data_IF_700073151141
#
_entry.id   IF_700073151141
#
_cell.length_a   1.000
_cell.length_b   1.000
_cell.length_c   1.000
_cell.angle_alpha   90.00
_cell.angle_beta   90.00
_cell.angle_gamma   90.00
#
_symmetry.space_group_name_H-M   'P 1'
#
loop_
_entity.id
_entity.type
_entity.pdbx_description
1 polymer ?
#
# COMPACT_ATOMS: atom_id res chain seq x y z
N UNK A 1 10.74 -16.93 -13.62
CA UNK A 1 10.48 -15.73 -12.58
C UNK A 1 9.77 -14.93 -12.81
N UNK A 2 8.68 -14.58 -12.29
CA UNK A 2 8.00 -13.00 -12.35
C UNK A 2 8.90 -11.78 -11.97
N UNK A 3 9.19 -10.78 -12.69
CA UNK A 3 9.86 -9.90 -11.92
C UNK A 3 9.18 -9.01 -10.97
N UNK A 4 9.64 -8.32 -10.20
CA UNK A 4 9.82 -7.37 -9.53
C UNK A 4 8.98 -6.05 -9.62
N UNK A 5 9.00 -6.28 -11.12
CA UNK A 5 7.95 -4.93 -11.57
C UNK A 5 7.03 -5.18 -11.88
N UNK A 6 6.22 -4.02 -11.20
CA UNK A 6 4.30 -4.33 -11.73
C UNK A 6 4.15 -2.67 -12.83
N UNK A 7 2.91 -2.82 -13.59
CA UNK A 7 2.57 -1.81 -14.08
C UNK A 7 0.92 -1.44 -13.36
N UNK A 8 0.45 -0.01 -13.14
CA UNK A 8 -0.76 0.28 -13.09
C UNK A 8 -1.18 1.25 -13.47
N UNK A 9 -2.33 1.37 -14.09
CA UNK A 9 -2.84 2.78 -13.96
C UNK A 9 -4.39 3.05 -13.45
N UNK A 10 -3.58 4.30 -12.83
CA UNK A 10 -4.78 5.57 -12.57
C UNK A 10 -5.13 6.47 -13.03
N UNK A 11 -5.85 7.10 -13.70
CA UNK A 11 -6.06 8.13 -14.47
C UNK A 11 -7.35 9.09 -13.92
N UNK A 12 -6.87 10.25 -14.72
CA UNK A 12 -8.16 10.97 -14.30
C UNK A 12 -9.27 10.98 -14.67
N UNK A 13 -10.70 11.37 -13.71
CA UNK A 13 -11.69 10.78 -14.81
C UNK A 13 -12.29 9.32 -14.43
N UNK A 14 -11.23 8.56 -14.08
CA UNK A 14 -11.12 6.78 -13.71
C UNK A 14 -10.69 6.57 -12.57
N UNK A 15 -11.60 5.65 -12.29
CA UNK A 15 -11.17 4.56 -10.68
C UNK A 15 -10.62 3.28 -11.43
N UNK A 16 -10.00 2.67 -10.29
CA UNK A 16 -10.28 0.77 -10.46
C UNK A 16 -11.60 0.37 -9.83
N UNK A 17 -11.46 -1.01 -10.37
CA UNK A 17 -12.24 -1.59 -9.57
C UNK A 17 -11.98 -2.04 -7.75
N UNK A 18 -12.79 -2.08 -7.23
CA UNK A 18 -12.25 -2.17 -5.76
C UNK A 18 -12.31 -3.66 -5.53
N UNK A 19 -11.21 -4.18 -5.43
CA UNK A 19 -11.41 -5.65 -4.67
C UNK A 19 -10.02 -5.76 -3.30
N UNK A 20 -10.52 -5.73 -2.57
CA UNK A 20 -9.91 -5.85 -1.00
C UNK A 20 -9.04 -4.88 -0.89
N UNK A 21 -8.45 -4.16 -0.09
CA UNK A 21 -7.69 -2.76 -0.05
C UNK A 21 -6.41 -2.43 -0.85
N UNK A 22 -6.24 -3.49 -1.48
CA UNK A 22 -4.87 -3.32 -2.17
C UNK A 22 -5.48 -2.85 -3.62
N UNK A 23 -4.41 -2.29 -4.56
CA UNK A 23 -4.62 -1.37 -5.61
C UNK A 23 -4.50 -3.03 -6.68
N UNK A 24 -6.00 -3.36 -6.98
CA UNK A 24 -5.65 -4.66 -7.48
C UNK A 24 -5.41 -4.43 -8.98
N UNK A 25 -5.32 -3.80 -9.59
CA UNK A 25 -4.76 -3.25 -11.32
C UNK A 25 -3.01 -2.99 -11.63
N UNK A 26 -2.65 -3.55 -10.31
CA UNK A 26 -0.73 -3.79 -10.14
C UNK A 26 -1.12 -5.00 -11.10
N UNK A 27 -0.24 -5.38 -12.28
CA UNK A 27 0.00 -6.33 -12.62
C UNK A 27 1.25 -6.52 -13.11
N UNK A 28 2.08 -8.00 -12.42
CA UNK A 28 3.90 -7.99 -12.51
C UNK A 28 3.78 -8.62 -14.35
N UNK A 29 5.29 -7.83 -14.32
CA UNK A 29 5.18 -8.22 -15.74
C UNK A 29 6.96 -9.02 -15.86
N UNK A 30 6.98 -9.55 -16.83
CA UNK A 30 8.25 -10.24 -17.20
C UNK A 30 9.23 -9.33 -17.17
N UNK A 31 10.42 -9.28 -17.07
CA UNK A 31 11.92 -8.29 -17.66
C UNK A 31 12.48 -9.48 -18.71
N UNK A 32 11.88 -10.44 -19.39
CA UNK A 32 12.76 -10.57 -20.55
C UNK A 32 12.61 -9.91 -21.43
N UNK A 33 13.52 -9.49 -22.49
CA UNK A 33 13.86 -8.56 -23.62
C UNK A 33 12.94 -9.69 -24.67
N UNK A 34 13.11 -10.44 -24.70
CA UNK A 34 12.45 -10.95 -26.07
C UNK A 34 10.88 -11.60 -26.01
N UNK A 35 9.86 -11.14 -24.69
CA UNK A 35 8.63 -11.29 -24.34
C UNK A 35 7.61 -10.00 -25.11
N UNK A 36 6.81 -10.00 -25.28
CA UNK A 36 6.14 -9.14 -25.34
C UNK A 36 4.63 -9.66 -24.40
N UNK A 37 4.51 -8.97 -23.58
CA UNK A 37 3.28 -9.17 -22.98
C UNK A 37 2.23 -7.92 -23.08
N UNK A 38 0.80 -8.26 -22.97
CA UNK A 38 -0.41 -7.31 -23.05
C UNK A 38 -0.88 -7.55 -21.80
N UNK A 39 -1.42 -5.80 -21.24
CA UNK A 39 -1.46 -5.97 -20.10
C UNK A 39 -2.80 -5.15 -20.17
N UNK A 40 -3.76 -5.39 -19.71
CA UNK A 40 -5.48 -5.16 -19.65
C UNK A 40 -5.79 -4.41 -18.60
N UNK A 41 -6.40 -3.26 -18.35
CA UNK A 41 -6.35 -2.44 -16.87
C UNK A 41 -7.79 -2.55 -17.26
N UNK A 42 -8.91 -2.63 -16.77
CA UNK A 42 -10.21 -2.05 -16.55
C UNK A 42 -10.09 -0.82 -15.34
N UNK A 43 -10.49 -0.07 -16.29
CA UNK A 43 -11.25 0.92 -15.49
C UNK A 43 -12.40 1.82 -15.50
N UNK A 44 -12.92 2.47 -14.18
CA UNK A 44 -14.46 2.99 -14.14
C UNK A 44 -14.69 4.33 -14.32
N UNK A 45 -15.51 4.90 -15.40
CA UNK A 45 -15.62 6.62 -14.86
C UNK A 45 -15.82 7.12 -13.50
N UNK A 46 -15.34 7.81 -13.21
CA UNK A 46 -15.43 8.42 -12.24
C UNK A 46 -15.65 10.07 -12.26
N UNK A 47 -16.39 10.53 -11.50
CA UNK A 47 -15.99 11.84 -11.25
C UNK A 47 -15.37 11.90 -10.14
N UNK A 48 -14.12 12.29 -10.31
CA UNK A 48 -13.43 12.23 -8.71
C UNK A 48 -12.43 13.82 -8.92
N UNK A 49 -13.39 14.65 -9.48
CA UNK A 49 -12.15 16.05 -9.07
C UNK A 49 -12.56 16.91 -7.77
N UNK A 50 -13.72 16.18 -7.11
CA UNK A 50 -13.96 16.47 -5.52
C UNK A 50 -13.56 15.14 -5.12
N UNK A 51 -12.39 15.01 -4.10
CA UNK A 51 -12.22 13.84 -3.81
C UNK A 51 -11.59 14.44 -2.34
N UNK A 52 -11.47 13.22 -1.19
CA UNK A 52 -11.04 12.75 -0.08
C UNK A 52 -10.09 12.51 0.21
N UNK A 53 -8.86 12.43 0.42
CA UNK A 53 -7.71 11.87 0.46
C UNK A 53 -7.74 11.34 2.20
N UNK A 54 -7.78 9.99 2.78
CA UNK A 54 -7.70 9.74 3.62
C UNK A 54 -6.00 9.57 4.02
N UNK A 55 -5.00 9.56 5.32
CA UNK A 55 -3.92 9.65 5.24
C UNK A 55 -3.64 9.10 6.65
N UNK A 56 -2.99 8.31 6.31
CA UNK A 56 -2.14 7.48 7.57
C UNK A 56 -1.13 7.40 7.73
N UNK A 57 0.45 7.19 8.64
CA UNK A 57 1.34 7.28 8.43
C UNK A 57 1.70 6.55 9.99
N UNK A 58 2.82 6.17 9.98
CA UNK A 58 3.65 5.54 11.28
C UNK A 58 2.90 4.52 11.95
N UNK A 59 1.77 3.58 11.55
CA UNK A 59 0.92 2.57 12.34
C UNK A 59 2.13 1.73 12.91
N UNK A 60 3.44 1.78 12.82
CA UNK A 60 4.01 0.66 13.12
C UNK A 60 3.67 -0.54 14.01
N UNK A 61 3.04 -1.76 13.10
CA UNK A 61 2.58 -2.74 13.51
C UNK A 61 3.26 -3.83 13.79
N UNK A 62 3.16 -4.43 15.31
CA UNK A 62 4.16 -4.97 15.95
C UNK A 62 4.39 -5.96 16.55
N UNK A 63 3.15 -6.32 17.06
CA UNK A 63 2.56 -7.25 18.15
C UNK A 63 3.22 -7.43 19.32
N UNK A 64 3.44 -6.33 19.59
CA UNK A 64 4.79 -6.26 21.03
C UNK A 64 3.88 -6.69 22.02
N UNK A 65 2.61 -6.54 22.37
CA UNK A 65 1.42 -6.56 23.20
C UNK A 65 0.48 -7.20 22.82
N UNK A 66 0.77 -8.95 22.43
CA UNK A 66 -0.48 -9.43 21.83
C UNK A 66 -1.51 -10.03 23.46
N UNK A 67 -2.70 -9.03 23.38
CA UNK A 67 -4.02 -8.95 22.16
C UNK A 67 -4.05 -7.21 22.19
N UNK A 68 -3.11 -6.82 23.07
CA UNK A 68 -3.58 -5.05 23.05
C UNK A 68 -3.11 -4.85 21.91
N UNK A 69 -1.90 -4.72 21.34
CA UNK A 69 -1.73 -4.01 20.20
C UNK A 69 -2.96 -4.43 18.90
N UNK A 70 -3.99 -5.49 18.82
CA UNK A 70 -4.62 -6.02 17.98
C UNK A 70 -5.65 -5.21 18.20
N UNK A 71 -6.38 -4.92 19.35
CA UNK A 71 -7.50 -4.50 20.08
C UNK A 71 -7.72 -3.04 19.71
N UNK A 72 -6.35 -2.47 20.19
CA UNK A 72 -6.01 -0.68 20.08
C UNK A 72 -6.21 -0.58 17.96
N UNK A 73 -5.44 -1.52 17.51
CA UNK A 73 -5.93 -1.12 16.33
C UNK A 73 -6.76 -1.27 15.46
N UNK A 74 -8.02 -2.46 15.85
CA UNK A 74 -8.47 -2.71 15.49
C UNK A 74 -9.80 -1.94 15.63
N UNK A 75 -10.06 -1.41 17.19
CA UNK A 75 -10.93 -0.55 17.73
C UNK A 75 -10.79 0.71 18.15
N UNK A 76 -9.40 1.18 17.88
CA UNK A 76 -9.11 2.44 17.15
C UNK A 76 -8.90 2.67 15.57
N UNK A 77 -7.85 2.36 15.32
CA UNK A 77 -7.50 3.04 13.86
C UNK A 77 -8.19 2.66 12.78
N UNK A 78 -9.07 1.02 12.61
CA UNK A 78 -9.71 0.38 11.75
C UNK A 78 -11.15 0.98 11.46
N UNK A 79 -11.24 1.27 12.61
CA UNK A 79 -12.85 1.87 13.10
C UNK A 79 -13.01 3.24 12.65
N UNK A 80 -11.98 4.17 13.05
CA UNK A 80 -12.04 5.54 12.70
C UNK A 80 -12.09 5.37 11.33
N UNK A 81 -10.89 4.87 10.72
CA UNK A 81 -10.84 5.01 9.43
C UNK A 81 -11.79 4.66 7.91
N UNK A 82 -12.69 3.98 8.40
CA UNK A 82 -13.62 2.73 8.32
C UNK A 82 -14.95 4.13 8.26
N UNK A 83 -15.10 4.60 9.01
CA UNK A 83 -16.20 5.93 9.50
C UNK A 83 -15.73 7.17 8.75
N UNK A 84 -14.59 7.42 8.98
CA UNK A 84 -14.43 8.33 8.06
C UNK A 84 -14.55 7.96 6.53
N UNK A 85 -13.84 7.25 6.28
CA UNK A 85 -14.51 6.26 4.62
C UNK A 85 -16.19 6.38 4.17
N UNK A 86 -17.15 5.94 5.13
CA UNK A 86 -18.43 5.68 5.49
C UNK A 86 -19.46 7.19 5.01
N UNK A 87 -18.26 8.03 6.08
CA UNK A 87 -19.05 9.64 5.66
C UNK A 87 -18.54 10.37 4.99
N UNK A 88 -18.04 10.06 4.22
CA UNK A 88 -17.44 10.75 3.24
C UNK A 88 -18.59 10.21 2.04
N UNK A 89 -18.53 11.21 0.84
CA UNK A 89 -19.10 10.78 -0.28
C UNK A 89 -18.77 9.56 -1.29
N UNK A 90 -19.54 8.58 -1.44
CA UNK A 90 -19.02 7.63 -2.07
C UNK A 90 -18.83 7.30 -3.41
N UNK A 91 -16.87 6.43 -3.55
CA UNK A 91 -16.40 6.92 -5.15
C UNK A 91 -15.28 7.64 -4.98
N UNK A 92 -15.60 8.92 -4.08
CA UNK A 92 -14.72 9.72 -3.98
C UNK A 92 -13.83 10.06 -2.64
N UNK A 93 -13.33 8.50 -2.29
CA UNK A 93 -12.73 8.83 -1.18
C UNK A 93 -11.41 7.65 -1.25
N UNK A 94 -10.27 8.03 -1.21
CA UNK A 94 -8.87 7.17 -1.34
C UNK A 94 -8.28 7.25 0.28
N UNK A 95 -7.36 6.37 -0.02
CA UNK A 95 -6.70 6.02 1.32
C UNK A 95 -5.15 5.99 1.12
N UNK A 96 -4.32 6.62 1.56
CA UNK A 96 -2.42 6.42 1.69
C UNK A 96 -2.18 6.64 2.83
N UNK A 97 -1.34 5.05 2.99
CA UNK A 97 -0.71 5.29 3.85
C UNK A 97 0.68 5.75 3.82
N UNK A 98 1.36 6.58 4.57
CA UNK A 98 2.96 7.40 4.31
C UNK A 98 3.82 6.70 4.69
N UNK A 99 3.88 5.32 4.99
CA UNK A 99 4.60 4.67 5.35
C UNK A 99 4.88 4.07 6.87
N UNK A 100 5.89 3.32 7.25
CA UNK A 100 5.83 2.71 8.50
C UNK A 100 4.55 1.55 9.00
N UNK A 101 4.22 1.41 7.88
CA UNK A 101 3.08 0.37 8.29
C UNK A 101 3.25 -0.68 9.45
N UNK A 102 4.65 -1.50 9.41
CA UNK A 102 4.99 -2.75 10.27
C UNK A 102 6.30 -2.07 10.64
N UNK A 103 7.30 -2.98 11.97
CA UNK A 103 8.35 -2.42 12.13
C UNK A 103 8.91 -3.63 12.45
N UNK A 104 10.20 -3.29 11.70
CA UNK A 104 11.09 -3.77 11.04
C UNK A 104 11.98 -4.95 12.66
N UNK A 105 12.17 -4.29 13.52
CA UNK A 105 12.43 -4.35 14.74
C UNK A 105 12.31 -5.55 15.41
N UNK A 106 10.78 -5.81 15.06
CA UNK A 106 9.59 -6.79 15.11
C UNK A 106 9.43 -8.09 14.46
N UNK A 107 9.69 -8.05 13.28
CA UNK A 107 9.46 -9.01 12.46
C UNK A 107 9.52 -10.42 12.61
N UNK A 108 10.68 -10.63 13.53
CA UNK A 108 11.46 -12.07 13.52
C UNK A 108 10.75 -12.59 14.84
N UNK A 109 11.07 -11.41 15.65
CA UNK A 109 10.78 -12.17 17.37
C UNK A 109 9.22 -11.78 17.74
N UNK A 110 8.59 -11.12 17.42
CA UNK A 110 7.05 -11.41 17.29
C UNK A 110 6.50 -11.84 16.12
N UNK A 111 7.04 -12.11 14.99
CA UNK A 111 6.65 -13.00 13.75
C UNK A 111 5.59 -12.16 13.45
N UNK A 112 5.78 -11.00 12.98
CA UNK A 112 4.92 -9.76 12.95
C UNK A 112 6.08 -8.90 11.68
N UNK A 113 5.40 -9.54 10.42
CA UNK A 113 6.03 -8.76 9.05
C UNK A 113 5.05 -8.23 7.71
N UNK A 114 5.47 -8.32 6.88
CA UNK A 114 4.40 -7.78 5.56
C UNK A 114 3.44 -8.72 5.33
N UNK A 115 3.66 -9.72 5.77
CA UNK A 115 2.74 -10.75 5.27
C UNK A 115 1.00 -10.33 5.77
N UNK A 116 1.85 -10.55 7.32
CA UNK A 116 0.63 -9.90 8.27
C UNK A 116 0.24 -8.86 8.37
N UNK A 117 1.04 -7.47 7.79
CA UNK A 117 0.52 -6.12 7.53
C UNK A 117 -0.38 -5.93 6.40
N UNK A 118 -0.32 -6.85 5.38
CA UNK A 118 -0.99 -7.17 4.04
C UNK A 118 -2.39 -7.80 4.30
N UNK A 119 -2.64 -8.73 5.23
CA UNK A 119 -3.66 -9.17 5.90
C UNK A 119 -4.73 -8.35 6.94
N UNK A 120 -4.01 -7.60 7.27
CA UNK A 120 -4.83 -6.45 8.18
C UNK A 120 -5.29 -5.15 7.03
N UNK A 121 -4.71 -4.91 5.80
CA UNK A 121 -4.65 -4.43 4.81
C UNK A 121 -6.10 -4.54 3.93
N UNK A 122 -6.07 -6.31 3.31
CA UNK A 122 -6.83 -6.57 3.18
C UNK A 122 -8.52 -6.63 4.07
N UNK A 123 -8.82 -6.66 4.95
CA UNK A 123 -9.56 -6.61 6.05
C UNK A 123 -10.65 -5.13 5.49
N UNK A 124 -9.79 -4.09 5.31
CA UNK A 124 -10.33 -2.78 4.71
C UNK A 124 -11.26 -3.07 3.09
N UNK A 125 -12.14 -2.40 3.17
CA UNK A 125 -13.71 -2.60 2.35
C UNK A 125 -13.20 -1.40 1.48
N UNK A 126 -11.94 -0.46 1.59
CA UNK A 126 -11.72 0.18 0.64
C UNK A 126 -10.37 0.59 0.31
N UNK A 127 -9.44 0.69 -0.73
CA UNK A 127 -8.91 0.74 -1.22
C UNK A 127 -7.20 1.47 -0.51
N UNK A 128 -6.47 0.91 -0.07
CA UNK A 128 -5.12 2.02 0.41
C UNK A 128 -4.07 1.71 -0.44
N UNK A 129 -3.34 3.17 -0.40
CA UNK A 129 -2.35 3.26 -1.51
C UNK A 129 -1.48 3.17 -0.26
N UNK A 130 -0.07 2.63 -1.00
CA UNK A 130 1.45 2.87 0.36
C UNK A 130 2.31 2.97 -0.28
N UNK A 131 3.31 3.94 0.50
CA UNK A 131 4.73 4.29 0.39
C UNK A 131 5.13 3.34 1.65
N UNK A 132 6.30 3.02 1.01
CA UNK A 132 7.31 2.22 1.96
C UNK A 132 8.16 3.37 2.86
N UNK A 133 8.05 2.77 4.11
CA UNK A 133 8.74 3.91 4.98
C UNK A 133 10.06 3.08 5.59
N UNK A 134 10.87 3.93 6.41
CA UNK A 134 12.23 2.68 6.87
C UNK A 134 11.91 1.56 7.87
N UNK A 135 11.09 1.28 8.48
CA UNK A 135 10.36 0.69 9.15
C UNK A 135 10.05 -0.60 8.54
N UNK A 136 9.91 -0.37 7.29
CA UNK A 136 9.36 -1.57 6.11
C UNK A 136 10.03 -2.19 5.44
N UNK A 137 11.02 -2.15 5.73
CA UNK A 137 12.35 -2.56 5.28
C UNK A 137 13.14 -4.57 6.22
N UNK A 138 13.73 -5.27 5.76
CA UNK A 138 14.24 -5.89 6.40
C UNK A 138 15.57 -6.09 6.74
N UNK A 139 15.01 -5.44 8.39
CA UNK A 139 16.84 -5.51 9.22
C UNK A 139 17.76 -6.19 9.05
N UNK A 140 18.09 -7.10 8.19
CA UNK A 140 19.04 -8.16 7.89
C UNK A 140 19.68 -8.58 6.24
N UNK A 141 18.53 -7.41 5.57
CA UNK A 141 19.12 -6.99 4.17
C UNK A 141 20.33 -6.24 4.29
N UNK A 142 21.26 -6.44 3.94
CA UNK A 142 22.67 -4.94 3.85
C UNK A 142 22.71 -4.04 2.72
N UNK A 143 21.27 -4.46 1.78
CA UNK A 143 21.34 -2.98 0.93
C UNK A 143 19.90 -3.12 0.48
N UNK A 144 20.02 -1.29 0.11
CA UNK A 144 18.14 -0.76 0.36
C UNK A 144 17.14 -1.58 -1.00
N UNK A 145 18.40 -2.11 -1.94
CA UNK A 145 17.49 -2.50 -2.98
C UNK A 145 16.98 -3.93 -2.51
N UNK A 146 17.79 -5.00 -1.60
CA UNK A 146 17.53 -5.94 -1.13
C UNK A 146 16.42 -5.72 -0.42
N UNK A 147 16.65 -5.04 0.74
CA UNK A 147 15.25 -4.88 2.09
C UNK A 147 14.03 -4.40 1.34
N UNK A 148 13.79 -3.94 -0.16
CA UNK A 148 12.70 -3.60 -0.26
C UNK A 148 12.04 -4.48 -1.36
N UNK A 149 12.59 -5.93 -1.42
CA UNK A 149 12.25 -7.06 -1.94
C UNK A 149 11.30 -7.79 -1.71
N UNK A 150 11.29 -7.77 -0.25
CA UNK A 150 9.94 -8.51 0.68
C UNK A 150 8.68 -7.49 0.51
N UNK A 151 8.88 -5.98 0.58
CA UNK A 151 7.46 -5.10 0.45
C UNK A 151 6.92 -5.08 -0.91
N UNK A 152 7.56 -5.16 -1.94
CA UNK A 152 6.73 -4.95 -3.14
C UNK A 152 5.73 -6.29 -3.55
N UNK A 153 6.00 -7.46 -3.07
CA UNK A 153 5.10 -8.67 -2.99
C UNK A 153 3.87 -8.34 -2.40
N UNK A 154 4.03 -7.69 -1.40
CA UNK A 154 3.13 -7.24 -0.18
C UNK A 154 1.70 -6.29 -0.14
N UNK A 155 2.68 -5.20 -0.61
CA UNK A 155 2.52 -3.58 -0.29
C UNK A 155 1.97 -3.04 -1.83
N UNK A 156 2.75 -3.27 -2.54
CA UNK A 156 3.33 -2.95 -3.77
C UNK A 156 4.29 -2.22 -4.25
N UNK A 157 4.17 -1.13 -5.39
CA UNK A 157 5.67 -0.30 -5.68
C UNK A 157 6.01 0.31 -4.52
N UNK A 158 7.19 0.66 -4.62
CA UNK A 158 8.00 1.82 -3.66
C UNK A 158 7.92 2.89 -4.58
N UNK A 159 7.86 3.10 -5.86
CA UNK A 159 7.59 4.27 -6.13
C UNK A 159 6.45 4.29 -7.22
N UNK A 160 5.33 5.43 -7.55
CA UNK A 160 4.35 4.90 -7.94
C UNK A 160 3.96 6.58 -8.76
N UNK A 161 3.13 6.68 -9.26
CA UNK A 161 2.45 7.83 -10.01
C UNK A 161 0.79 7.69 -10.02
N UNK A 162 0.32 8.52 -10.04
CA UNK A 162 -1.34 8.14 -10.16
C UNK A 162 -2.20 9.84 -10.40
N UNK A 163 -3.15 9.92 -10.62
CA UNK A 163 -4.47 10.65 -11.44
C UNK A 163 -5.22 10.36 -10.80
N UNK A 164 -5.73 11.48 -9.60
CA UNK A 164 -7.35 11.60 -8.70
C UNK A 164 -7.53 13.02 -9.20
N UNK A 165 -8.57 12.60 -10.46
CA UNK A 165 -9.27 14.18 -10.78
C UNK A 165 -8.00 14.85 -11.50
N UNK A 166 -7.99 16.17 -11.05
CA UNK A 166 -6.97 16.88 -11.47
C UNK A 166 -6.12 17.09 -10.71
N UNK A 167 -5.98 16.01 -9.42
CA UNK A 167 -4.82 15.79 -8.77
C UNK A 167 -3.63 14.99 -9.15
N UNK A 168 -2.58 15.24 -9.46
CA UNK A 168 -1.02 14.35 -9.52
C UNK A 168 -0.33 14.27 -8.61
N UNK A 169 -0.85 12.79 -8.10
CA UNK A 169 0.15 12.39 -6.58
C UNK A 169 1.31 11.43 -6.86
N UNK A 170 2.66 11.69 -6.64
CA UNK A 170 3.80 11.43 -6.67
C UNK A 170 4.11 10.88 -5.24
N UNK A 171 4.26 9.29 -5.45
CA UNK A 171 4.43 8.82 -4.06
C UNK A 171 6.04 8.32 -4.50
N UNK A 172 6.81 8.75 -3.64
CA UNK A 172 7.93 8.17 -3.49
C UNK A 172 8.65 7.80 -2.18
N UNK A 173 9.51 6.65 -2.25
CA UNK A 173 10.01 6.04 -1.04
C UNK A 173 11.61 6.84 -1.16
N UNK A 174 11.93 6.82 -0.01
CA UNK A 174 13.38 7.91 0.43
C UNK A 174 14.09 6.45 1.22
N UNK A 175 14.81 5.46 0.75
CA UNK A 175 15.45 4.84 1.15
C UNK A 175 16.81 5.70 2.78
N UNK A 176 16.39 5.67 3.54
CA UNK A 176 17.50 6.09 4.33
C UNK A 176 17.55 4.84 5.15
N UNK A 177 18.66 4.41 5.22
CA UNK A 177 19.21 3.50 6.05
C UNK A 177 20.43 4.11 7.08
N UNK A 178 20.06 3.72 8.31
CA UNK A 178 20.64 4.25 9.27
C UNK A 178 22.03 3.40 9.00
N UNK A 179 23.23 3.66 9.07
CA UNK A 179 24.53 2.55 8.68
C UNK A 179 24.98 2.16 9.77
#
# INVERSE_FOLDING_TARGET
>A
KRSALSFGILRAGYDVPAVKARPPFLQPCTLDPNSVEQLDFRLLRADNDSHTMLVATDMHRANRNTPKDYVQFADGFVKELTSAYNSAAPGKVYCLNLGDFSWDGYWYDNKWALPECKQTVEAFNFQMWSVMGNHDHDPYVASDFGAEGPYRPHMGPVYSAMHIGRVHELLLHHPEHPN
#
